data_IF_804252936096
#
_entry.id   IF_804252936096
#
_cell.length_a   1.000
_cell.length_b   1.000
_cell.length_c   1.000
_cell.angle_alpha   90.00
_cell.angle_beta   90.00
_cell.angle_gamma   90.00
#
_symmetry.space_group_name_H-M   'P 1'
#
loop_
_entity.id
_entity.type
_entity.pdbx_description
1 polymer ?
#
# COMPACT_ATOMS: atom_id res chain seq x y z
N UNK A 1 4.56 -15.52 8.02
CA UNK A 1 4.59 -15.63 6.39
C UNK A 1 3.87 -14.81 5.96
N UNK A 2 3.81 -14.81 4.26
CA UNK A 2 3.83 -13.71 3.61
C UNK A 2 2.10 -14.21 3.67
N UNK A 3 1.15 -12.79 3.93
CA UNK A 3 0.09 -13.06 3.12
C UNK A 3 0.39 -12.88 1.39
N UNK A 4 -0.70 -13.45 1.28
CA UNK A 4 -1.25 -13.39 -0.44
C UNK A 4 -2.28 -13.02 -0.88
N UNK A 5 -2.54 -12.37 -1.66
CA UNK A 5 -4.10 -11.26 -1.86
C UNK A 5 -3.89 -11.87 -3.63
N UNK A 6 -5.28 -10.92 -3.94
CA UNK A 6 -5.34 -11.55 -5.29
C UNK A 6 -6.60 -10.54 -5.25
N UNK A 7 -6.43 -9.60 -6.81
CA UNK A 7 -7.49 -8.66 -6.96
C UNK A 7 -8.26 -9.08 -7.91
N UNK A 8 -9.83 -9.28 -8.15
CA UNK A 8 -10.42 -10.30 -8.61
C UNK A 8 -11.10 -8.87 -9.48
N UNK A 9 -11.87 -9.64 -10.49
CA UNK A 9 -11.91 -8.87 -11.79
C UNK A 9 -13.33 -7.51 -11.55
N UNK A 10 -13.85 -8.33 -9.91
CA UNK A 10 -15.11 -7.77 -9.62
C UNK A 10 -14.34 -6.27 -9.02
N UNK A 11 -13.27 -6.01 -8.62
CA UNK A 11 -12.73 -5.09 -8.34
C UNK A 11 -12.57 -5.75 -6.31
N UNK A 12 -12.78 -7.16 -6.32
CA UNK A 12 -12.71 -7.63 -4.47
C UNK A 12 -11.21 -7.57 -4.68
N UNK A 13 -10.64 -7.43 -3.26
CA UNK A 13 -9.39 -8.34 -2.80
C UNK A 13 -9.79 -8.99 -1.97
N UNK A 14 -9.03 -10.15 -2.34
CA UNK A 14 -8.94 -11.46 -1.64
C UNK A 14 -8.00 -11.69 -1.02
N UNK A 15 -7.97 -12.55 0.40
CA UNK A 15 -6.42 -13.34 0.90
C UNK A 15 -6.19 -14.40 0.65
N UNK A 16 -5.14 -15.35 -0.15
CA UNK A 16 -5.39 -16.67 -0.12
C UNK A 16 -4.77 -17.41 0.72
N UNK A 17 -5.60 -18.27 1.02
CA UNK A 17 -5.30 -19.01 2.79
C UNK A 17 -4.31 -20.19 2.28
N UNK A 18 -3.99 -20.48 3.17
CA UNK A 18 -2.75 -21.86 3.23
C UNK A 18 -3.76 -22.90 2.71
N UNK A 19 -5.05 -23.27 2.74
CA UNK A 19 -5.74 -24.48 1.75
C UNK A 19 -6.43 -24.01 0.81
N UNK A 20 -5.75 -22.61 0.07
CA UNK A 20 -6.32 -22.66 -1.20
C UNK A 20 -7.34 -21.51 -1.58
N UNK A 21 -8.35 -21.30 0.24
CA UNK A 21 -9.17 -21.32 0.14
C UNK A 21 -9.12 -19.81 -0.10
N UNK A 22 -10.58 -18.51 -0.47
CA UNK A 22 -10.26 -16.83 -0.42
C UNK A 22 -10.78 -16.51 0.96
N UNK A 23 -10.50 -15.40 1.41
CA UNK A 23 -11.10 -14.74 2.40
C UNK A 23 -10.90 -13.25 1.61
N UNK A 24 -12.48 -12.29 1.07
CA UNK A 24 -12.85 -11.50 1.21
C UNK A 24 -11.90 -10.34 1.92
N UNK A 25 -11.16 -9.66 1.93
CA UNK A 25 -10.35 -8.01 2.40
C UNK A 25 -11.56 -7.08 2.20
N UNK A 26 -11.68 -5.99 3.35
CA UNK A 26 -12.19 -4.88 3.18
C UNK A 26 -11.31 -4.03 2.59
N UNK A 27 -12.22 -3.09 1.56
CA UNK A 27 -11.06 -2.67 1.26
C UNK A 27 -10.68 -1.02 2.37
N UNK A 28 -11.33 -1.06 3.01
CA UNK A 28 -11.61 0.32 4.00
C UNK A 28 -10.67 0.07 5.14
N UNK A 29 -9.96 -1.53 4.86
CA UNK A 29 -8.72 -1.70 6.20
C UNK A 29 -7.93 -0.62 6.17
N UNK A 30 -7.12 0.07 6.27
CA UNK A 30 -6.11 0.81 6.15
C UNK A 30 -4.74 0.13 5.75
N UNK A 31 -4.26 -1.30 6.43
CA UNK A 31 -3.57 -2.58 5.48
C UNK A 31 -3.78 -2.52 4.40
N UNK A 32 -5.04 -2.85 4.23
CA UNK A 32 -5.23 -3.38 2.70
C UNK A 32 -5.26 -1.98 1.70
N UNK A 33 -5.69 -1.32 2.38
CA UNK A 33 -5.53 0.10 1.51
C UNK A 33 -3.59 0.32 1.06
N UNK A 34 -2.72 0.22 2.05
CA UNK A 34 -1.86 0.62 1.70
C UNK A 34 -1.14 -0.59 0.75
N UNK A 35 -1.38 -1.63 1.01
CA UNK A 35 -0.80 -2.25 0.33
C UNK A 35 -1.23 -2.85 -1.15
N UNK A 36 -2.78 -2.15 -1.25
CA UNK A 36 -3.13 -1.88 -2.60
C UNK A 36 -2.66 -0.77 -3.27
N UNK A 37 -1.99 0.27 -2.74
CA UNK A 37 -2.02 1.32 -3.19
C UNK A 37 -0.38 1.21 -4.05
N UNK A 38 0.45 0.56 -2.82
CA UNK A 38 2.01 0.42 -3.10
C UNK A 38 1.81 -1.08 -4.85
N UNK A 39 1.26 -1.71 -4.51
CA UNK A 39 0.32 -3.13 -5.44
C UNK A 39 0.35 -2.38 -6.67
N UNK A 40 -0.23 -0.75 -6.65
CA UNK A 40 -0.80 -0.37 -8.16
C UNK A 40 0.62 0.30 -8.28
N UNK A 41 1.70 0.87 -7.72
CA UNK A 41 2.81 1.27 -8.31
C UNK A 41 3.96 0.80 -8.18
N UNK A 42 3.48 -0.92 -8.52
CA UNK A 42 4.47 -2.05 -9.05
C UNK A 42 5.82 -2.18 -8.08
N UNK A 43 5.87 -1.24 -6.97
CA UNK A 43 6.82 -1.35 -5.84
C UNK A 43 7.10 -2.28 -4.60
N UNK A 44 8.41 -2.83 -4.40
CA UNK A 44 8.40 -3.53 -3.35
C UNK A 44 8.19 -2.87 -2.08
N UNK A 45 8.28 -3.14 -1.02
CA UNK A 45 8.20 -1.93 0.65
C UNK A 45 9.17 -1.41 0.55
N UNK A 46 9.82 -1.70 0.12
CA UNK A 46 11.36 -1.35 0.69
C UNK A 46 11.65 0.24 -0.45
N UNK A 47 11.41 -0.21 -1.47
CA UNK A 47 11.30 0.97 -2.74
C UNK A 47 9.99 1.85 -2.43
N UNK A 48 8.76 1.55 -2.05
CA UNK A 48 7.90 2.33 -1.58
C UNK A 48 8.38 3.52 -0.25
N UNK A 49 8.45 2.56 0.64
CA UNK A 49 9.41 3.25 1.91
C UNK A 49 10.06 4.30 1.60
N UNK A 50 10.98 4.38 0.56
CA UNK A 50 12.19 5.07 -0.04
C UNK A 50 11.74 6.17 -0.58
N UNK A 51 10.44 6.01 -1.65
CA UNK A 51 9.44 7.31 -2.23
C UNK A 51 8.89 8.09 -1.42
N UNK A 52 8.59 7.61 -0.19
CA UNK A 52 7.15 8.14 0.40
C UNK A 52 8.46 8.99 1.36
N UNK A 53 9.31 8.49 1.74
CA UNK A 53 10.41 9.00 3.01
C UNK A 53 10.02 8.81 4.04
N UNK A 54 9.53 7.20 4.43
CA UNK A 54 9.00 6.95 5.75
C UNK A 54 10.20 5.39 6.06
N UNK A 55 10.30 5.33 7.28
CA UNK A 55 11.16 4.14 7.69
C UNK A 55 9.95 2.68 6.91
N UNK A 56 11.27 2.37 6.26
CA UNK A 56 10.50 0.63 5.52
C UNK A 56 9.77 -0.30 6.75
N UNK A 57 10.16 0.12 8.00
CA UNK A 57 9.41 -0.59 9.45
C UNK A 57 7.98 0.16 9.18
N UNK A 58 7.77 1.00 8.79
CA UNK A 58 6.70 2.05 8.41
C UNK A 58 5.68 1.30 7.62
N UNK A 59 6.26 1.27 6.56
CA UNK A 59 5.51 0.54 5.78
C UNK A 59 4.83 -0.83 6.16
N UNK A 60 5.96 -1.69 6.79
CA UNK A 60 5.74 -2.95 7.03
C UNK A 60 4.43 -3.08 8.76
N UNK A 61 4.48 -2.10 9.54
CA UNK A 61 4.15 -2.08 10.29
C UNK A 61 2.50 -1.33 9.69
N UNK A 62 2.28 -0.88 8.87
CA UNK A 62 1.14 -0.24 8.21
C UNK A 62 0.47 -1.55 7.81
N UNK A 63 1.11 -2.36 6.69
CA UNK A 63 0.69 -3.65 6.03
C UNK A 63 0.45 -4.70 6.94
N UNK A 64 1.35 -5.07 8.03
CA UNK A 64 0.58 -6.08 8.70
C UNK A 64 -0.88 -5.00 9.68
N UNK A 65 -1.03 -4.04 10.15
CA UNK A 65 -2.27 -3.51 10.83
C UNK A 65 -1.28 -3.34 12.16
N UNK A 66 -0.47 -3.51 12.43
CA UNK A 66 0.18 -3.22 13.73
C UNK A 66 0.17 -1.50 13.99
N UNK A 67 0.12 -0.70 13.39
CA UNK A 67 -0.14 0.61 13.06
C UNK A 67 -1.18 1.16 11.74
N UNK A 68 -1.52 2.16 11.84
CA UNK A 68 -2.65 2.47 10.81
C UNK A 68 -1.90 4.01 10.38
N UNK A 69 -2.03 4.33 8.95
CA UNK A 69 -1.57 5.55 8.98
C UNK A 69 -1.98 6.66 9.17
N UNK A 70 -1.83 8.16 9.99
CA UNK A 70 -2.66 8.98 10.40
C UNK A 70 -2.30 10.58 10.14
N UNK A 71 -3.24 11.15 9.67
CA UNK A 71 -2.68 12.57 9.25
C UNK A 71 -2.63 12.65 8.32
N UNK A 72 -0.82 13.26 7.93
CA UNK A 72 -0.34 13.48 6.78
C UNK A 72 0.06 11.79 6.07
N UNK A 73 0.02 10.97 6.57
CA UNK A 73 0.66 10.12 6.10
C UNK A 73 -0.82 9.48 5.10
N UNK A 74 -1.53 9.65 5.37
CA UNK A 74 -3.17 9.07 5.17
C UNK A 74 -3.13 9.86 4.25
N UNK A 75 -3.12 11.35 4.22
CA UNK A 75 -3.21 12.52 3.01
C UNK A 75 -2.27 11.78 1.90
N UNK A 76 -1.22 11.67 2.18
CA UNK A 76 -0.07 11.37 1.33
C UNK A 76 -0.39 10.27 0.60
N UNK A 77 -1.19 9.35 0.99
CA UNK A 77 -1.48 7.84 0.33
C UNK A 77 -2.92 7.97 -0.53
N UNK A 78 -3.33 8.87 -0.20
CA UNK A 78 -4.38 9.00 -1.01
C UNK A 78 -4.28 9.82 -2.18
N UNK A 79 -3.34 10.89 -2.23
CA UNK A 79 -2.41 11.64 -3.03
C UNK A 79 -2.25 10.57 -4.08
N UNK A 80 -0.93 9.70 -4.09
CA UNK A 80 -0.32 8.57 -4.54
C UNK A 80 -1.71 7.63 -5.42
N UNK A 81 -2.68 7.25 -4.55
CA UNK A 81 -3.51 6.56 -5.05
C UNK A 81 -4.36 7.38 -6.42
N UNK A 82 -4.40 8.23 -6.34
CA UNK A 82 -5.17 8.94 -7.19
C UNK A 82 -3.81 9.43 -8.19
N UNK A 83 -3.35 9.94 -8.25
CA UNK A 83 -2.12 10.51 -8.97
C UNK A 83 -0.52 10.17 -8.30
N UNK A 84 -0.28 8.88 -9.00
CA UNK A 84 1.14 8.35 -8.39
C UNK A 84 1.96 9.48 -9.03
N UNK A 85 1.92 9.51 -10.38
CA UNK A 85 3.12 10.04 -11.02
C UNK A 85 3.50 11.29 -10.91
N UNK A 86 2.50 12.52 -10.26
CA UNK A 86 2.51 13.88 -9.67
C UNK A 86 3.25 13.89 -8.51
N UNK A 87 2.62 12.69 -7.93
CA UNK A 87 2.99 12.38 -6.76
C UNK A 87 4.84 12.74 -5.92
N UNK A 88 4.90 11.26 -7.16
CA UNK A 88 6.37 10.98 -7.05
C UNK A 88 7.38 11.89 -7.66
N UNK A 89 6.88 12.77 -8.72
CA UNK A 89 7.54 13.71 -9.37
C UNK A 89 8.15 14.59 -7.99
N UNK A 90 6.79 15.07 -7.68
CA UNK A 90 7.28 16.09 -6.37
C UNK A 90 7.83 15.42 -5.24
N UNK A 91 7.86 14.57 -4.71
CA UNK A 91 8.70 13.64 -3.76
C UNK A 91 10.31 13.40 -4.21
N UNK A 92 10.05 13.13 -5.61
CA UNK A 92 11.39 12.89 -5.83
C UNK A 92 12.29 13.16 -6.78
N UNK A 93 11.60 14.97 -7.39
CA UNK A 93 12.00 15.25 -8.30
C UNK A 93 12.85 16.17 -8.28
N UNK A 94 13.68 16.47 -9.46
CA UNK A 94 14.60 17.28 -9.50
C UNK A 94 14.48 18.39 -8.85
N UNK A 95 15.19 18.59 -7.65
CA UNK A 95 15.38 19.41 -6.85
C UNK A 95 15.82 20.53 -7.03
N UNK A 96 16.58 20.52 -6.52
CA UNK A 96 16.89 21.15 -6.68
C UNK A 96 18.09 21.63 -6.88
#
# INVERSE_FOLDING_TARGET
SMMRVRLKADGRIVEILADGSEKTMNPSDPAVFVRQVRSRCGLTQAAFAEKIEVPLETVRNWEQGKRSPRGPARALLKLIDRAPETAFAALGGARR
#
